data_IF_204452092790
#
_entry.id   IF_204452092790
#
_cell.length_a   1.000
_cell.length_b   1.000
_cell.length_c   1.000
_cell.angle_alpha   90.00
_cell.angle_beta   90.00
_cell.angle_gamma   90.00
#
_symmetry.space_group_name_H-M   'P 1'
#
loop_
_entity.id
_entity.type
_entity.pdbx_description
1 polymer ?
#
# COMPACT_ATOMS: atom_id res chain seq x y z
N UNK A 1 -36.23 -71.08 -14.73
CA UNK A 1 -36.01 -70.34 -15.08
C UNK A 1 -36.04 -69.01 -13.70
N UNK A 2 -36.92 -68.95 -12.40
CA UNK A 2 -36.92 -68.39 -11.53
C UNK A 2 -35.66 -68.19 -10.32
N UNK A 3 -34.79 -68.86 -10.65
CA UNK A 3 -33.70 -69.19 -10.07
C UNK A 3 -32.55 -68.18 -10.74
N UNK A 4 -32.68 -67.91 -12.21
CA UNK A 4 -31.35 -67.09 -12.79
C UNK A 4 -31.68 -65.69 -12.38
N UNK A 5 -32.90 -65.34 -12.20
CA UNK A 5 -33.57 -63.84 -12.03
C UNK A 5 -33.47 -63.37 -10.47
N UNK A 6 -33.23 -64.15 -9.68
CA UNK A 6 -33.03 -64.16 -8.20
C UNK A 6 -31.28 -63.23 -8.26
N UNK A 7 -30.61 -64.34 -8.30
CA UNK A 7 -29.01 -64.06 -8.75
C UNK A 7 -28.82 -62.29 -9.45
N UNK A 8 -29.08 -62.14 -10.46
CA UNK A 8 -28.92 -61.18 -10.88
C UNK A 8 -29.54 -59.82 -10.32
N UNK A 9 -30.46 -59.83 -9.83
CA UNK A 9 -31.06 -59.09 -9.04
C UNK A 9 -29.70 -58.63 -7.67
N UNK A 10 -29.90 -59.71 -6.65
CA UNK A 10 -28.74 -59.64 -5.67
C UNK A 10 -27.01 -58.76 -6.47
N UNK A 11 -26.78 -59.13 -7.61
CA UNK A 11 -26.18 -58.89 -7.79
C UNK A 11 -25.76 -57.48 -8.15
N UNK A 12 -26.87 -56.68 -8.61
CA UNK A 12 -27.01 -55.26 -8.92
C UNK A 12 -28.13 -54.33 -7.84
N UNK A 13 -28.01 -54.93 -6.86
CA UNK A 13 -28.38 -54.51 -5.33
C UNK A 13 -27.14 -54.12 -4.77
N UNK A 14 -26.10 -55.12 -4.83
CA UNK A 14 -24.81 -55.16 -3.98
C UNK A 14 -24.03 -53.74 -5.27
N UNK A 15 -24.14 -54.17 -6.22
CA UNK A 15 -23.31 -52.94 -7.12
C UNK A 15 -24.00 -51.74 -6.88
N UNK A 16 -24.74 -51.55 -6.57
CA UNK A 16 -25.57 -50.14 -6.34
C UNK A 16 -25.38 -49.53 -5.12
N UNK A 17 -25.27 -50.72 -4.39
CA UNK A 17 -24.71 -49.72 -2.91
C UNK A 17 -22.78 -49.84 -2.70
N UNK A 18 -22.28 -50.20 -2.89
CA UNK A 18 -20.78 -49.77 -3.93
C UNK A 18 -20.58 -48.48 -4.54
N UNK A 19 -21.78 -48.51 -5.84
CA UNK A 19 -21.61 -47.21 -6.06
C UNK A 19 -22.04 -46.06 -5.43
N UNK A 20 -22.92 -46.01 -4.71
CA UNK A 20 -23.48 -44.96 -3.86
C UNK A 20 -22.52 -44.90 -2.49
N UNK A 21 -22.09 -45.84 -2.42
CA UNK A 21 -20.49 -45.32 -1.13
C UNK A 21 -19.67 -44.74 -1.80
N UNK A 22 -19.28 -45.30 -2.83
CA UNK A 22 -17.88 -44.74 -3.70
C UNK A 22 -18.28 -42.89 -3.64
N UNK A 23 -19.66 -43.23 -4.26
CA UNK A 23 -20.25 -41.49 -4.68
C UNK A 23 -19.94 -40.70 -3.50
N UNK A 24 -20.42 -40.70 -2.49
CA UNK A 24 -20.51 -40.54 -0.73
C UNK A 24 -19.10 -40.10 -0.77
N UNK A 25 -17.98 -41.14 -0.93
CA UNK A 25 -16.84 -40.83 -0.32
C UNK A 25 -15.91 -39.52 -1.49
N UNK A 26 -16.57 -39.62 -2.38
CA UNK A 26 -15.86 -38.77 -3.78
C UNK A 26 -16.51 -37.19 -3.12
N UNK A 27 -17.92 -37.28 -2.64
CA UNK A 27 -18.22 -35.98 -2.18
C UNK A 27 -17.78 -35.64 -1.16
N UNK A 28 -17.83 -36.15 0.20
CA UNK A 28 -16.77 -36.01 0.92
C UNK A 28 -15.39 -35.51 0.82
N UNK A 29 -14.57 -36.64 0.11
CA UNK A 29 -13.35 -35.84 -0.26
C UNK A 29 -13.03 -34.52 -1.11
N UNK A 30 -14.12 -34.04 -1.64
CA UNK A 30 -14.19 -33.22 -2.27
C UNK A 30 -14.52 -31.55 -1.24
N UNK A 31 -15.60 -31.73 -0.30
CA UNK A 31 -16.25 -31.14 0.58
C UNK A 31 -14.62 -30.73 1.40
N UNK A 32 -13.49 -31.68 2.16
CA UNK A 32 -12.21 -31.48 2.59
C UNK A 32 -11.80 -30.90 1.79
N UNK A 33 -11.56 -31.28 0.85
CA UNK A 33 -10.80 -30.44 -0.18
C UNK A 33 -10.66 -28.91 -0.17
N UNK A 34 -11.92 -28.62 -0.32
CA UNK A 34 -12.74 -26.90 -0.40
C UNK A 34 -12.00 -26.78 1.02
N UNK A 35 -12.48 -26.68 2.25
CA UNK A 35 -11.90 -26.46 3.10
C UNK A 35 -10.23 -26.32 2.86
N UNK A 36 -9.80 -27.30 3.06
CA UNK A 36 -8.04 -26.78 3.15
C UNK A 36 -7.83 -25.73 2.27
N UNK A 37 -8.31 -25.92 1.05
CA UNK A 37 -8.02 -24.90 -0.13
C UNK A 37 -8.32 -23.99 0.18
N UNK A 38 -9.08 -23.26 1.20
CA UNK A 38 -10.04 -22.01 1.80
C UNK A 38 -8.97 -21.55 3.13
N UNK A 39 -8.61 -22.66 3.81
CA UNK A 39 -7.39 -22.50 4.53
C UNK A 39 -6.57 -21.90 4.16
N UNK A 40 -5.67 -22.61 2.97
CA UNK A 40 -4.47 -22.12 2.33
C UNK A 40 -4.61 -20.90 1.80
N UNK A 41 -5.71 -20.31 1.56
CA UNK A 41 -5.84 -19.04 0.43
C UNK A 41 -6.06 -17.88 1.49
N UNK A 42 -6.54 -18.40 2.69
CA UNK A 42 -6.88 -17.26 3.94
C UNK A 42 -5.60 -17.17 4.62
N UNK A 43 -4.77 -18.02 4.59
CA UNK A 43 -3.39 -17.62 5.14
C UNK A 43 -2.42 -17.29 3.64
N UNK A 44 -2.48 -17.56 2.79
CA UNK A 44 -1.61 -17.09 1.59
C UNK A 44 -2.39 -15.57 1.18
N UNK A 45 -3.45 -15.00 1.31
CA UNK A 45 -3.78 -13.67 1.42
C UNK A 45 -3.30 -12.49 2.28
N UNK A 46 -3.70 -13.07 3.81
CA UNK A 46 -2.47 -12.85 4.82
C UNK A 46 -1.27 -12.36 4.71
N UNK A 47 -0.71 -12.93 4.06
CA UNK A 47 0.94 -12.94 3.40
C UNK A 47 0.89 -11.61 2.84
N UNK A 48 0.39 -12.04 1.45
CA UNK A 48 0.02 -11.48 0.07
C UNK A 48 0.05 -9.69 0.84
N UNK A 49 -1.42 -9.72 1.62
CA UNK A 49 -1.39 -8.24 2.45
C UNK A 49 -0.20 -7.54 3.29
N UNK A 50 0.60 -8.33 4.11
CA UNK A 50 1.54 -8.33 5.00
C UNK A 50 2.65 -7.43 3.58
N UNK A 51 2.91 -8.42 2.78
CA UNK A 51 4.18 -7.97 1.83
C UNK A 51 3.55 -6.56 1.09
N UNK A 52 2.48 -6.18 0.62
CA UNK A 52 1.91 -5.61 0.16
C UNK A 52 2.25 -4.04 0.93
N UNK A 53 1.89 -4.00 2.30
CA UNK A 53 1.42 -3.22 3.30
C UNK A 53 3.62 -2.68 3.54
N UNK A 54 4.47 -3.74 3.41
CA UNK A 54 5.97 -3.67 3.87
C UNK A 54 6.00 -2.85 2.34
N UNK A 55 6.44 -3.02 0.91
CA UNK A 55 6.40 -2.53 0.00
C UNK A 55 5.68 -1.30 -0.22
N UNK A 56 4.93 -0.87 0.13
CA UNK A 56 4.02 0.33 0.65
C UNK A 56 4.99 1.55 1.24
N UNK A 57 5.14 0.66 2.32
CA UNK A 57 6.12 1.13 3.82
C UNK A 57 7.61 1.91 2.97
N UNK A 58 8.05 0.94 2.28
CA UNK A 58 9.32 0.82 1.86
C UNK A 58 9.27 1.90 0.56
N UNK A 59 8.67 2.17 -0.21
CA UNK A 59 8.16 2.86 -1.09
C UNK A 59 7.99 4.08 -1.04
N UNK A 60 7.30 4.78 0.33
CA UNK A 60 6.74 5.79 0.70
C UNK A 60 8.35 6.62 1.91
N UNK A 61 9.12 5.54 1.97
CA UNK A 61 10.60 5.73 2.81
C UNK A 61 11.30 6.32 1.48
N UNK A 62 11.11 5.28 0.51
CA UNK A 62 12.47 6.28 -0.54
C UNK A 62 11.78 7.35 -1.37
N UNK A 63 10.47 7.85 -1.24
CA UNK A 63 9.72 8.84 -1.91
C UNK A 63 10.41 10.07 -0.81
N UNK A 64 10.29 9.56 0.82
CA UNK A 64 10.68 10.73 1.49
C UNK A 64 11.77 10.73 1.52
N UNK A 65 12.34 10.28 0.94
CA UNK A 65 14.20 10.08 1.11
C UNK A 65 14.81 10.75 -0.32
N UNK A 66 13.67 10.41 -1.39
CA UNK A 66 13.82 11.30 -2.13
C UNK A 66 14.31 12.86 -2.83
N UNK A 67 12.60 12.93 -2.17
CA UNK A 67 12.45 14.31 -1.11
C UNK A 67 13.53 15.35 -0.57
N UNK A 68 13.78 14.67 0.64
CA UNK A 68 14.47 15.03 1.46
C UNK A 68 16.57 15.35 1.15
N UNK A 69 16.53 14.61 -0.37
CA UNK A 69 17.85 14.96 -1.40
C UNK A 69 17.32 16.25 -2.23
N UNK A 70 16.50 16.03 -2.83
CA UNK A 70 15.92 17.06 -3.42
C UNK A 70 16.08 18.64 -2.84
N UNK A 71 15.22 18.82 -1.99
CA UNK A 71 15.09 20.05 -1.34
C UNK A 71 16.65 20.97 -0.67
N UNK A 72 18.10 20.16 -0.15
CA UNK A 72 18.93 20.61 -0.31
C UNK A 72 19.84 20.75 -1.18
N UNK A 73 19.48 19.74 -2.47
CA UNK A 73 19.86 19.99 -3.96
C UNK A 73 19.41 21.47 -4.48
N UNK A 74 18.03 21.94 -4.32
CA UNK A 74 17.28 23.05 -4.79
C UNK A 74 17.80 24.07 -3.88
N UNK A 75 18.04 24.26 -2.38
CA UNK A 75 18.75 25.16 -1.99
C UNK A 75 20.16 25.43 -3.02
N UNK A 76 21.30 24.29 -2.67
CA UNK A 76 22.69 24.02 -3.40
C UNK A 76 22.25 25.25 -4.98
N UNK A 77 21.17 24.75 -5.47
CA UNK A 77 21.00 25.31 -6.46
C UNK A 77 20.95 26.35 -6.89
N UNK A 78 19.94 27.15 -6.08
CA UNK A 78 19.64 28.78 -6.06
C UNK A 78 20.90 29.13 -4.77
N UNK A 79 21.93 28.60 -4.38
CA UNK A 79 23.31 29.82 -3.66
C UNK A 79 23.99 29.41 -5.00
N UNK A 80 24.30 28.67 -5.82
CA UNK A 80 25.14 28.72 -6.91
C UNK A 80 24.49 29.12 -8.18
N UNK A 81 23.20 30.13 -8.02
CA UNK A 81 22.67 30.36 -9.53
C UNK A 81 23.36 32.15 -8.62
N UNK A 82 23.13 32.57 -7.27
CA UNK A 82 22.94 33.62 -5.96
C UNK A 82 24.46 34.20 -6.70
N UNK A 83 25.63 33.06 -6.24
CA UNK A 83 27.61 33.09 -6.59
C UNK A 83 27.35 33.15 -8.06
N UNK A 84 26.71 33.11 -8.67
CA UNK A 84 26.90 33.24 -10.24
C UNK A 84 26.36 34.90 -10.62
N UNK A 85 25.42 35.26 -10.16
CA UNK A 85 24.93 36.35 -10.03
C UNK A 85 25.56 37.29 -9.61
N UNK A 86 26.61 36.79 -8.27
CA UNK A 86 27.52 37.95 -7.41
C UNK A 86 26.65 38.09 -6.42
N UNK A 87 25.70 37.57 -5.82
CA UNK A 87 25.46 37.44 -4.96
C UNK A 87 26.26 36.68 -3.61
N UNK A 88 27.19 37.25 -3.36
CA UNK A 88 28.21 36.77 -1.72
C UNK A 88 27.50 36.99 -0.77
N UNK A 89 27.08 35.98 0.46
CA UNK A 89 26.69 36.12 1.66
C UNK A 89 27.95 37.01 2.38
N UNK A 90 27.26 38.47 2.55
CA UNK A 90 27.94 39.12 2.79
C UNK A 90 27.86 38.84 5.10
N UNK A 91 29.74 38.72 5.15
CA UNK A 91 29.39 39.07 6.53
C UNK A 91 29.25 39.99 7.33
N UNK A 92 29.48 41.14 7.09
CA UNK A 92 29.13 42.31 7.11
C UNK A 92 27.17 42.31 7.61
N UNK A 93 27.13 42.57 8.42
CA UNK A 93 26.16 43.73 9.31
C UNK A 93 25.92 44.74 9.05
N UNK A 94 25.52 45.61 7.83
CA UNK A 94 25.33 46.57 7.04
C UNK A 94 24.33 47.33 8.56
N UNK A 95 24.91 48.14 9.53
CA UNK A 95 24.19 48.66 10.04
C UNK A 95 23.55 49.75 9.76
N UNK A 96 22.35 49.73 9.86
CA UNK A 96 21.66 51.53 9.30
C UNK A 96 21.96 52.42 9.74
N UNK A 97 22.73 53.29 9.09
CA UNK A 97 23.15 54.35 9.82
C UNK A 97 21.34 55.01 9.65
N UNK A 98 20.52 55.27 10.55
CA UNK A 98 19.49 56.30 11.30
C UNK A 98 18.90 56.69 9.76
N UNK A 99 18.08 55.87 9.40
CA UNK A 99 16.58 56.51 8.25
C UNK A 99 16.12 57.79 8.75
N UNK A 100 16.25 58.91 8.23
CA UNK A 100 15.60 60.28 8.56
C UNK A 100 14.53 60.07 7.93
N UNK A 101 13.34 60.47 9.35
CA UNK A 101 12.19 60.41 9.24
C UNK A 101 11.48 61.02 8.11
N UNK A 102 11.40 60.93 7.19
CA UNK A 102 10.50 61.32 6.04
C UNK A 102 9.01 60.48 6.26
N UNK A 103 8.03 61.41 7.20
CA UNK A 103 6.80 61.03 7.45
C UNK A 103 5.86 62.53 7.61
N UNK A 104 5.51 63.19 6.67
CA UNK A 104 4.70 64.38 6.62
C UNK A 104 3.99 64.58 5.48
N UNK A 105 2.48 64.23 5.44
CA UNK A 105 2.29 64.46 4.61
C UNK A 105 1.05 62.86 4.23
N UNK A 106 -0.32 62.57 4.89
CA UNK A 106 -1.18 61.88 4.87
C UNK A 106 -2.30 61.88 6.06
N UNK A 107 -3.42 62.45 6.40
CA UNK A 107 -4.58 62.17 6.42
C UNK A 107 -4.83 62.10 8.15
N UNK A 108 -5.32 62.82 8.70
CA UNK A 108 -7.09 62.69 9.63
C UNK A 108 -6.74 62.07 10.88
N UNK A 109 -7.54 63.18 12.07
CA UNK A 109 -8.03 62.50 12.98
C UNK A 109 -7.08 62.30 14.39
N UNK A 110 -7.27 63.16 15.43
CA UNK A 110 -8.42 63.71 16.52
C UNK A 110 -7.98 64.72 16.96
N UNK A 111 -8.60 65.96 17.19
CA UNK A 111 -8.78 66.80 17.96
C UNK A 111 -9.29 66.37 19.71
N UNK A 112 -9.04 66.10 20.87
CA UNK A 112 -9.02 66.35 22.04
C UNK A 112 -8.50 66.72 23.04
#
# INVERSE_FOLDING_TARGET
>A
MKKLTSEQNLKRDRLSRIFMTVLVLVVVGLCVSRVVIANRLVEASEKLRTLDQKIEETKQANQLLAESLRQPQSLTAIETEAKIQGFAKTNNLVFLEKATPVAFGGGGLTIR
#
